data_IF_207480447348
#
_entry.id   IF_207480447348
#
_cell.length_a   1.000
_cell.length_b   1.000
_cell.length_c   1.000
_cell.angle_alpha   90.00
_cell.angle_beta   90.00
_cell.angle_gamma   90.00
#
_symmetry.space_group_name_H-M   'P 1'
#
loop_
_entity.id
_entity.type
_entity.pdbx_description
1 polymer ?
#
# COMPACT_ATOMS: atom_id res chain seq x y z
N UNK A 1 -12.40 3.95 22.17
CA UNK A 1 -12.90 3.05 21.46
C UNK A 1 -11.97 3.12 19.86
N UNK A 2 -10.67 1.53 20.21
CA UNK A 2 -9.19 1.88 19.38
C UNK A 2 -10.03 0.69 17.75
N UNK A 3 -10.27 1.74 17.14
CA UNK A 3 -10.75 1.46 15.66
C UNK A 3 -9.70 1.37 14.39
N UNK A 4 -9.10 -0.49 14.65
CA UNK A 4 -8.16 -0.76 13.92
C UNK A 4 -8.89 -1.70 12.64
N UNK A 5 -9.14 -1.26 11.53
CA UNK A 5 -9.25 -1.72 10.17
C UNK A 5 -9.09 -1.27 8.99
N UNK A 6 -9.02 -0.24 8.75
CA UNK A 6 -8.70 0.45 7.50
C UNK A 6 -7.26 -0.20 7.10
N UNK A 7 -5.58 -0.56 7.41
CA UNK A 7 -5.06 -1.31 7.30
C UNK A 7 -5.06 -2.98 6.71
N UNK A 8 -6.31 -3.40 7.45
CA UNK A 8 -6.14 -5.17 6.55
C UNK A 8 -7.31 -5.03 5.37
N UNK A 9 -7.82 -4.03 4.91
CA UNK A 9 -8.85 -3.80 4.35
C UNK A 9 -8.53 -3.38 3.35
N UNK A 10 -6.85 -2.11 3.63
CA UNK A 10 -6.25 -1.54 2.16
C UNK A 10 -5.35 -3.35 1.52
N UNK A 11 -4.65 -3.84 2.91
CA UNK A 11 -3.78 -5.20 2.91
C UNK A 11 -4.81 -6.01 1.50
N UNK A 12 -6.16 -6.48 1.88
CA UNK A 12 -6.78 -7.09 1.11
C UNK A 12 -6.92 -6.74 0.33
N UNK A 13 -7.60 -5.84 -0.46
CA UNK A 13 -7.56 -5.54 -1.40
C UNK A 13 -6.29 -5.32 -2.01
N UNK A 14 -5.00 -4.59 -1.62
CA UNK A 14 -3.63 -5.28 -2.12
C UNK A 14 -3.36 -6.45 -3.21
N UNK A 15 -3.79 -7.42 -2.12
CA UNK A 15 -3.24 -8.53 -2.48
C UNK A 15 -4.48 -9.30 -3.50
N UNK A 16 -5.20 -8.83 -3.77
CA UNK A 16 -6.30 -8.68 -4.82
C UNK A 16 -6.13 -8.20 -6.33
N UNK A 17 -5.83 -7.37 -6.09
CA UNK A 17 -5.23 -6.22 -7.12
C UNK A 17 -4.76 -4.78 -6.84
N UNK A 18 -2.97 -4.79 -6.81
CA UNK A 18 -2.27 -4.12 -6.20
C UNK A 18 -2.58 -2.66 -6.93
N UNK A 19 -3.11 -2.67 -8.53
CA UNK A 19 -3.36 -1.40 -9.08
C UNK A 19 -4.82 -1.31 -8.80
N UNK A 20 -5.54 -1.42 -7.90
CA UNK A 20 -6.88 -0.70 -7.83
C UNK A 20 -6.59 0.94 -7.09
N UNK A 21 -7.84 1.38 -7.92
CA UNK A 21 -7.64 2.85 -8.06
C UNK A 21 -7.67 3.67 -6.40
N UNK A 22 -8.21 2.82 -5.51
CA UNK A 22 -8.78 3.34 -4.31
C UNK A 22 -7.29 3.59 -3.50
N UNK A 23 -6.63 2.40 -3.83
CA UNK A 23 -4.94 2.37 -2.92
C UNK A 23 -4.06 3.28 -3.63
N UNK A 24 -4.30 3.95 -4.53
CA UNK A 24 -2.93 4.88 -5.40
C UNK A 24 -1.98 4.54 -5.30
N UNK A 25 -1.67 2.89 -5.61
CA UNK A 25 -0.43 2.47 -5.17
C UNK A 25 0.76 3.11 -6.17
N UNK A 26 1.80 3.83 -5.63
CA UNK A 26 2.77 4.39 -6.71
C UNK A 26 4.18 3.86 -6.75
N UNK A 27 5.07 3.80 -7.31
CA UNK A 27 6.31 4.09 -7.21
C UNK A 27 7.16 5.68 -6.41
N UNK A 28 7.40 5.82 -5.55
CA UNK A 28 7.90 6.30 -4.89
C UNK A 28 9.02 7.32 -4.90
N UNK A 29 9.97 6.33 -5.28
CA UNK A 29 11.38 6.24 -5.39
C UNK A 29 11.25 6.47 -7.10
N UNK A 30 12.66 6.92 -7.41
CA UNK A 30 13.13 6.99 -8.62
C UNK A 30 13.66 5.45 -9.12
N UNK A 31 15.06 5.07 -8.64
CA UNK A 31 15.67 4.52 -8.81
C UNK A 31 15.58 2.80 -7.68
N UNK A 32 14.83 2.65 -6.70
CA UNK A 32 14.51 2.10 -5.83
C UNK A 32 13.31 1.55 -6.09
N UNK A 33 12.54 0.38 -5.67
CA UNK A 33 11.50 -0.11 -5.64
C UNK A 33 10.50 0.19 -5.04
N UNK A 34 10.66 1.38 -4.23
CA UNK A 34 9.94 1.60 -3.26
C UNK A 34 8.66 2.71 -3.38
N UNK A 35 7.38 1.73 -2.85
CA UNK A 35 5.96 1.97 -3.48
C UNK A 35 5.24 2.50 -1.87
N UNK A 36 4.42 3.65 -2.00
CA UNK A 36 3.27 3.85 -1.32
C UNK A 36 1.85 3.71 -1.60
N UNK A 37 1.19 2.92 -0.51
CA UNK A 37 -0.16 2.78 -0.96
C UNK A 37 -0.95 3.29 0.29
N UNK A 38 -1.90 3.81 0.03
CA UNK A 38 -3.07 5.09 0.81
C UNK A 38 -3.96 3.42 1.53
N UNK A 39 -3.37 4.12 3.14
CA UNK A 39 -4.41 2.97 3.79
C UNK A 39 -5.98 3.79 4.38
N UNK A 40 -5.52 5.36 4.53
CA UNK A 40 -6.53 6.52 4.60
C UNK A 40 -6.86 8.02 4.51
N UNK A 41 -7.05 8.93 4.98
CA UNK A 41 -6.68 9.98 4.55
C UNK A 41 -5.82 10.89 4.80
N UNK A 42 -4.94 10.15 5.88
CA UNK A 42 -3.89 10.87 6.34
C UNK A 42 -2.54 9.84 6.70
N UNK A 43 -2.97 8.72 6.48
CA UNK A 43 -1.84 7.81 6.69
C UNK A 43 -1.95 6.98 5.45
N UNK A 44 -0.32 6.81 5.02
CA UNK A 44 0.42 6.09 3.97
C UNK A 44 1.20 5.05 4.48
N UNK A 45 0.98 4.02 3.71
CA UNK A 45 2.22 2.64 4.05
C UNK A 45 3.03 2.90 2.87
N UNK A 46 4.29 2.74 2.99
CA UNK A 46 5.51 2.86 2.80
C UNK A 46 6.22 1.35 2.44
N UNK A 47 6.37 0.63 1.60
CA UNK A 47 7.36 -0.34 1.33
C UNK A 47 8.13 -0.72 0.50
N UNK A 48 9.15 -1.35 0.04
CA UNK A 48 9.57 -1.74 -0.88
C UNK A 48 9.53 -3.17 -1.37
N UNK A 49 9.05 -3.22 -2.34
CA UNK A 49 8.92 -4.10 -3.37
C UNK A 49 10.08 -4.78 -3.57
N UNK A 50 10.36 -6.34 -3.35
CA UNK A 50 11.66 -7.30 -3.18
C UNK A 50 10.68 -8.34 -4.58
N UNK A 51 11.51 -8.43 -5.75
CA UNK A 51 10.62 -9.78 -6.63
C UNK A 51 9.37 -9.03 -6.61
N UNK A 52 8.20 -10.09 -5.91
CA UNK A 52 6.90 -9.78 -6.26
C UNK A 52 6.13 -9.63 -4.93
N UNK A 53 6.89 -9.50 -3.41
CA UNK A 53 6.34 -9.05 -2.30
C UNK A 53 6.89 -7.93 -1.86
N UNK A 54 5.81 -6.75 -1.39
CA UNK A 54 6.05 -5.75 -0.64
C UNK A 54 6.38 -5.68 0.79
N UNK A 55 8.04 -5.54 1.04
CA UNK A 55 8.32 -5.41 2.61
C UNK A 55 7.77 -4.48 3.44
#
# INVERSE_FOLDING_TARGET
MLVAPPARKAYRQFKQDPSYPSLRFKKVHPNLPIYSARINRDYRAVGQLEDDTVI
#
